data_IF_652124108566
#
_entry.id   IF_652124108566
#
_cell.length_a   1.000
_cell.length_b   1.000
_cell.length_c   1.000
_cell.angle_alpha   90.00
_cell.angle_beta   90.00
_cell.angle_gamma   90.00
#
_symmetry.space_group_name_H-M   'P 1'
#
loop_
_entity.id
_entity.type
_entity.pdbx_description
1 polymer ?
#
# COMPACT_ATOMS: atom_id res chain seq x y z
N UNK A 1 -2.88 13.95 -14.93
CA UNK A 1 -1.79 13.76 -14.14
C UNK A 1 -2.31 13.40 -12.80
N UNK A 2 -2.51 11.93 -12.54
CA UNK A 2 -2.79 11.80 -11.18
C UNK A 2 -1.89 10.75 -10.53
N UNK A 3 -1.48 11.48 -9.84
CA UNK A 3 -0.55 10.46 -8.57
C UNK A 3 -0.93 10.27 -6.72
N UNK A 4 -2.10 9.96 -7.43
CA UNK A 4 -2.45 9.16 -6.01
C UNK A 4 -1.65 7.61 -5.80
N UNK A 5 -1.69 7.32 -4.35
CA UNK A 5 -0.81 6.63 -3.80
C UNK A 5 0.23 7.06 -2.82
N UNK A 6 0.63 7.92 -1.74
CA UNK A 6 1.26 8.11 -1.04
C UNK A 6 1.63 6.92 0.06
N UNK A 7 3.56 6.78 -0.19
CA UNK A 7 4.34 6.03 0.49
C UNK A 7 5.02 6.80 0.97
N UNK A 8 5.61 7.01 2.21
CA UNK A 8 6.83 7.60 3.25
C UNK A 8 7.35 7.10 3.99
N UNK A 9 8.67 7.24 3.25
CA UNK A 9 10.04 6.61 5.24
C UNK A 9 9.37 7.39 5.49
N UNK A 10 9.40 7.11 7.51
CA UNK A 10 9.82 7.57 8.00
C UNK A 10 11.00 7.62 8.31
N UNK A 11 11.43 8.81 9.48
CA UNK A 11 12.96 8.09 10.41
C UNK A 11 13.11 7.59 11.52
N UNK A 12 12.29 6.70 12.05
CA UNK A 12 11.81 5.32 12.67
C UNK A 12 11.75 4.21 11.79
N UNK A 13 12.65 4.29 10.82
CA UNK A 13 12.40 3.15 9.87
C UNK A 13 11.04 2.73 9.43
N UNK A 14 10.37 3.46 9.49
CA UNK A 14 8.50 2.85 9.18
C UNK A 14 8.43 3.79 7.70
N UNK A 15 7.99 2.48 6.82
CA UNK A 15 7.28 2.91 5.59
C UNK A 15 5.89 3.27 6.15
N UNK A 16 5.10 4.12 6.05
CA UNK A 16 3.91 4.76 5.73
C UNK A 16 3.46 4.59 4.55
N UNK A 17 2.46 3.99 4.29
CA UNK A 17 1.66 3.53 2.96
C UNK A 17 0.27 4.23 3.21
N UNK A 18 -0.45 4.75 2.32
CA UNK A 18 -1.67 5.77 2.51
C UNK A 18 -2.29 6.00 0.97
N UNK A 19 -3.60 5.15 0.76
CA UNK A 19 -4.60 5.61 0.01
C UNK A 19 -4.94 7.15 -0.40
N UNK A 20 -5.40 7.54 -1.00
CA UNK A 20 -5.81 8.79 -1.44
C UNK A 20 -7.22 8.34 -1.61
N UNK A 21 -8.16 9.86 -1.89
CA UNK A 21 -9.36 9.63 -2.67
C UNK A 21 -9.21 8.80 -3.57
N UNK A 22 -8.39 9.46 -4.48
CA UNK A 22 -7.64 9.41 -6.03
C UNK A 22 -7.79 7.84 -6.57
N UNK A 23 -7.41 6.82 -5.33
CA UNK A 23 -6.87 5.70 -5.67
C UNK A 23 -8.49 4.85 -5.37
N UNK A 24 -9.13 5.30 -4.52
CA UNK A 24 -10.49 4.85 -4.38
C UNK A 24 -10.80 4.53 -5.62
N UNK A 25 -11.39 3.44 -6.25
CA UNK A 25 -11.68 3.23 -7.38
C UNK A 25 -13.33 2.69 -7.03
N UNK A 26 -13.52 2.20 -5.97
CA UNK A 26 -15.03 1.87 -5.44
C UNK A 26 -14.82 1.87 -3.62
N UNK A 27 -15.63 1.97 -2.56
CA UNK A 27 -16.01 1.65 -1.44
C UNK A 27 -15.96 0.07 -1.23
N UNK A 28 -16.29 -0.33 -2.10
CA UNK A 28 -16.66 -2.05 -1.94
C UNK A 28 -15.14 -2.45 -2.12
N UNK A 29 -13.90 -1.78 -2.70
CA UNK A 29 -13.04 -2.63 -3.45
C UNK A 29 -11.95 -3.10 -2.21
N UNK A 30 -11.22 -4.09 -2.21
CA UNK A 30 -10.16 -4.73 -0.97
C UNK A 30 -8.79 -4.15 -1.59
N UNK A 31 -8.03 -3.30 -0.51
CA UNK A 31 -6.91 -2.70 -1.06
C UNK A 31 -5.78 -3.93 -0.43
N UNK A 32 -5.29 -4.30 -1.47
CA UNK A 32 -3.68 -4.97 -0.68
C UNK A 32 -2.47 -4.16 -1.24
N UNK A 33 -2.18 -4.22 0.33
CA UNK A 33 -0.30 -3.54 -0.12
C UNK A 33 0.54 -4.63 -0.34
N UNK A 34 1.62 -4.96 -0.96
CA UNK A 34 2.70 -5.83 -1.30
C UNK A 34 3.89 -5.46 -1.32
N UNK A 35 4.72 -5.47 -0.25
CA UNK A 35 6.18 -5.18 0.04
C UNK A 35 7.02 -6.01 -0.21
N UNK A 36 8.11 -5.86 -0.94
CA UNK A 36 9.11 -6.50 -1.47
C UNK A 36 10.75 -6.10 -1.44
N UNK A 37 11.47 -6.68 -0.91
CA UNK A 37 12.35 -5.82 -0.39
C UNK A 37 13.53 -6.55 0.69
N UNK A 38 12.80 -7.13 1.61
CA UNK A 38 13.31 -8.18 2.40
C UNK A 38 13.67 -9.33 2.04
N UNK A 39 14.05 -10.60 2.63
CA UNK A 39 13.87 -11.78 2.28
C UNK A 39 12.48 -12.68 2.34
N UNK A 40 11.84 -11.83 2.91
CA UNK A 40 10.18 -12.24 2.92
C UNK A 40 8.85 -11.33 2.33
N UNK A 41 8.24 -11.42 1.24
CA UNK A 41 7.03 -10.85 1.22
C UNK A 41 5.84 -10.07 2.31
N UNK A 42 5.63 -9.87 2.26
CA UNK A 42 4.90 -8.89 3.51
C UNK A 42 3.04 -8.29 2.25
N UNK A 43 2.52 -8.87 3.32
CA UNK A 43 1.07 -8.38 2.30
C UNK A 43 0.15 -7.83 3.84
N UNK A 44 -0.28 -6.67 3.50
CA UNK A 44 -1.08 -5.70 4.21
C UNK A 44 -2.45 -5.17 3.39
N UNK A 45 -3.30 -5.50 3.97
CA UNK A 45 -4.90 -5.25 3.66
C UNK A 45 -5.39 -3.76 4.42
N UNK A 46 -5.97 -3.25 3.65
CA UNK A 46 -6.64 -2.08 4.24
C UNK A 46 -7.68 -2.23 4.69
N UNK A 47 -8.50 -1.73 5.82
CA UNK A 47 -9.52 -1.99 6.61
C UNK A 47 -10.78 -1.68 5.10
N UNK A 48 -11.63 -1.74 5.22
CA UNK A 48 -13.00 -1.92 4.19
C UNK A 48 -13.46 -0.44 4.85
N UNK A 49 -13.72 0.46 3.98
CA UNK A 49 -13.93 1.74 4.21
C UNK A 49 -15.41 2.13 3.35
N UNK A 50 -16.64 2.54 3.89
CA UNK A 50 -17.47 2.83 3.33
C UNK A 50 -17.90 4.37 2.87
N UNK A 51 -17.02 5.34 3.28
CA UNK A 51 -17.30 6.71 3.23
C UNK A 51 -15.94 7.39 3.47
N UNK A 52 -15.00 7.41 4.29
CA UNK A 52 -13.66 7.84 5.25
C UNK A 52 -12.42 6.84 4.12
N UNK A 53 -11.32 7.64 3.77
CA UNK A 53 -10.09 6.87 3.51
C UNK A 53 -9.67 5.94 4.41
N UNK A 54 -9.46 4.74 4.21
CA UNK A 54 -8.70 3.73 4.97
C UNK A 54 -7.55 3.99 5.98
N UNK A 55 -7.39 3.42 7.70
CA UNK A 55 -6.32 4.16 8.17
C UNK A 55 -4.88 3.44 7.42
N UNK A 56 -3.88 4.50 7.03
CA UNK A 56 -2.64 4.35 6.78
C UNK A 56 -1.75 3.03 7.50
N UNK A 57 -1.04 2.49 6.65
CA UNK A 57 -0.67 0.91 6.98
C UNK A 57 0.72 1.72 7.44
N UNK A 58 1.29 1.25 8.57
CA UNK A 58 2.80 1.28 8.94
C UNK A 58 3.53 0.18 8.63
N UNK A 59 4.31 0.08 7.79
CA UNK A 59 5.22 -0.71 7.86
C UNK A 59 6.60 -0.53 8.41
N UNK A 60 7.12 -1.65 9.40
CA UNK A 60 8.96 -1.59 9.83
C UNK A 60 9.72 -2.16 8.42
N UNK A 61 10.62 -1.21 7.91
CA UNK A 61 11.63 -1.52 7.48
C UNK A 61 12.59 -1.77 8.33
N UNK A 62 12.88 -3.09 8.27
CA UNK A 62 13.94 -3.62 9.73
C UNK A 62 15.59 -2.81 8.86
N UNK A 63 15.87 -3.16 7.51
CA UNK A 63 16.81 -2.91 6.80
C UNK A 63 17.15 -2.01 6.08
N UNK A 64 17.47 -0.74 7.14
CA UNK A 64 18.11 0.28 6.46
C UNK A 64 18.82 0.14 4.74
N UNK A 65 18.31 1.20 3.82
CA UNK A 65 19.47 0.81 2.10
C UNK A 65 18.84 -0.26 1.33
N UNK A 66 17.75 -1.50 1.75
CA UNK A 66 17.59 -1.93 0.84
C UNK A 66 16.16 -1.39 -0.13
N UNK A 67 16.09 -1.86 -1.36
CA UNK A 67 15.01 -1.74 -2.18
C UNK A 67 14.15 -2.20 -1.90
N UNK A 68 12.53 -1.17 -1.18
CA UNK A 68 11.74 -1.64 -1.05
C UNK A 68 10.50 -1.29 -1.76
N UNK A 69 9.84 -2.40 -2.57
CA UNK A 69 8.98 -2.15 -4.02
C UNK A 69 7.32 -2.30 -2.93
N UNK A 70 7.23 -1.28 -2.74
CA UNK A 70 5.26 -1.36 -2.63
C UNK A 70 4.36 -1.09 -3.39
N UNK A 71 4.04 -2.36 -3.57
CA UNK A 71 3.05 -2.59 -4.78
C UNK A 71 1.53 -2.28 -4.14
N UNK A 72 0.92 -1.78 -4.45
CA UNK A 72 -0.71 -1.58 -4.25
C UNK A 72 -1.94 -2.49 -5.16
N UNK A 73 -2.56 -3.56 -4.41
CA UNK A 73 -3.22 -4.19 -5.57
C UNK A 73 -4.72 -4.11 -5.05
N UNK A 74 -5.62 -4.20 -6.17
CA UNK A 74 -7.12 -3.38 -5.49
C UNK A 74 -8.16 -4.83 -6.15
N UNK A 75 -8.71 -5.41 -5.14
CA UNK A 75 -9.48 -6.47 -5.55
C UNK A 75 -10.90 -6.03 -5.22
N UNK A 76 -11.61 -7.20 -5.87
CA UNK A 76 -12.85 -6.58 -5.16
C UNK A 76 -13.42 -7.64 -4.38
N UNK A 77 -14.46 -7.85 -3.15
CA UNK A 77 -14.21 -9.44 -2.52
C UNK A 77 -14.61 -11.10 -3.62
N UNK A 78 -15.10 -10.36 -4.99
CA UNK A 78 -15.67 -11.57 -5.90
C UNK A 78 -14.18 -11.59 -6.69
N UNK A 79 -13.52 -10.96 -7.21
CA UNK A 79 -12.29 -10.42 -7.88
C UNK A 79 -10.88 -10.57 -7.58
N UNK A 80 -10.50 -11.44 -8.12
CA UNK A 80 -8.79 -11.79 -7.92
C UNK A 80 -7.77 -10.53 -7.83
N UNK A 81 -7.46 -9.97 -6.92
CA UNK A 81 -6.47 -8.68 -6.70
C UNK A 81 -5.62 -8.45 -8.01
N UNK A 82 -5.78 -7.28 -8.61
CA UNK A 82 -5.15 -6.72 -9.62
C UNK A 82 -3.99 -5.55 -9.03
N UNK A 83 -2.89 -5.51 -9.23
CA UNK A 83 -2.07 -4.51 -9.24
C UNK A 83 -2.02 -3.37 -9.94
N UNK A 84 -2.35 -1.99 -9.14
CA UNK A 84 -3.03 -0.90 -9.28
C UNK A 84 -1.74 0.18 -9.58
N UNK A 85 -0.94 -0.26 -8.75
CA UNK A 85 0.11 0.79 -8.85
C UNK A 85 1.46 0.18 -7.64
N UNK A 86 2.60 0.42 -8.28
CA UNK A 86 3.77 0.64 -7.67
C UNK A 86 5.09 1.84 -7.69
N UNK A 87 5.55 1.67 -5.94
CA UNK A 87 6.48 2.52 -5.81
C UNK A 87 7.53 2.07 -5.45
N UNK A 88 8.52 2.47 -5.85
CA UNK A 88 9.80 1.90 -4.64
C UNK A 88 10.53 2.99 -3.94
N UNK A 89 11.42 2.26 -2.56
CA UNK A 89 11.65 3.49 -2.04
C UNK A 89 13.46 2.74 -1.49
N UNK A 90 13.80 3.47 -1.08
CA UNK A 90 15.31 3.30 -0.73
C UNK A 90 15.49 3.80 0.68
#
# INVERSE_FOLDING_TARGET
NAAPFRVAVREDNSILISLEPSDVVSASSVYIVKITGESQNYFFQFEEFNSTLPAPITFNASYHGLYYIITLMVGSPNMIPRPAKSITVL
#
